data_IF_718995709254
#
_entry.id   IF_718995709254
#
_cell.length_a   1.000
_cell.length_b   1.000
_cell.length_c   1.000
_cell.angle_alpha   90.00
_cell.angle_beta   90.00
_cell.angle_gamma   90.00
#
_symmetry.space_group_name_H-M   'P 1'
#
loop_
_entity.id
_entity.type
_entity.pdbx_description
1 polymer ?
#
# COMPACT_ATOMS: atom_id res chain seq x y z
N UNK A 1 -6.85 -16.61 21.06
CA UNK A 1 -6.48 -14.89 21.84
C UNK A 1 -5.44 -14.61 21.07
N UNK A 2 -4.12 -15.44 21.45
CA UNK A 2 -2.95 -14.75 20.55
C UNK A 2 -2.75 -14.61 19.12
N UNK A 3 -3.17 -15.81 18.19
CA UNK A 3 -2.88 -15.74 16.46
C UNK A 3 -4.04 -14.73 16.39
N UNK A 4 -5.04 -14.68 17.30
CA UNK A 4 -6.18 -13.28 16.60
C UNK A 4 -5.44 -11.96 16.52
N UNK A 5 -4.62 -11.82 18.12
CA UNK A 5 -4.09 -10.29 18.08
C UNK A 5 -2.63 -10.39 17.05
N UNK A 6 -1.87 -11.30 16.93
CA UNK A 6 -1.03 -11.02 16.22
C UNK A 6 -1.40 -11.11 14.65
N UNK A 7 -2.19 -11.55 14.11
CA UNK A 7 -2.25 -11.42 12.50
C UNK A 7 -3.01 -10.43 12.51
N UNK A 8 -3.50 -9.51 13.29
CA UNK A 8 -4.33 -8.35 13.46
C UNK A 8 -3.29 -7.17 13.61
N UNK A 9 -1.99 -7.28 14.76
CA UNK A 9 -1.10 -6.88 14.53
C UNK A 9 -0.30 -6.55 13.30
N UNK A 10 0.38 -7.47 12.29
CA UNK A 10 0.53 -8.07 11.44
C UNK A 10 0.06 -7.15 10.35
N UNK A 11 -1.40 -7.16 9.90
CA UNK A 11 -2.07 -6.57 8.81
C UNK A 11 -2.20 -4.99 8.86
N UNK A 12 -1.86 -4.73 10.65
CA UNK A 12 -2.57 -3.47 10.50
C UNK A 12 -0.51 -2.41 10.24
N UNK A 13 0.46 -3.17 10.55
CA UNK A 13 1.93 -3.01 10.40
C UNK A 13 2.21 -2.75 8.94
N UNK A 14 1.58 -3.97 7.95
CA UNK A 14 1.36 -4.29 6.85
C UNK A 14 0.83 -2.72 6.07
N UNK A 15 -0.58 -2.65 6.67
CA UNK A 15 -1.25 -1.59 6.39
C UNK A 15 -0.37 -0.18 6.08
N UNK A 16 0.29 0.21 7.23
CA UNK A 16 0.84 1.04 7.97
C UNK A 16 2.47 1.89 6.97
N UNK A 17 2.98 0.28 6.91
CA UNK A 17 4.18 0.67 5.73
C UNK A 17 3.76 0.69 4.46
N UNK A 18 2.49 0.02 3.98
CA UNK A 18 2.63 0.62 2.63
C UNK A 18 1.60 2.14 2.40
N UNK A 19 1.15 2.14 3.70
CA UNK A 19 0.47 4.24 3.36
C UNK A 19 1.91 4.88 2.88
N UNK A 20 2.90 4.74 3.60
CA UNK A 20 3.92 5.59 3.64
C UNK A 20 4.62 5.34 1.88
N UNK A 21 4.49 3.69 1.44
CA UNK A 21 5.04 3.38 0.27
C UNK A 21 4.38 3.60 -0.69
N UNK A 22 2.86 3.59 -1.14
CA UNK A 22 1.95 4.14 -1.69
C UNK A 22 2.19 5.22 -2.83
N UNK A 23 2.48 6.26 -2.39
CA UNK A 23 2.21 7.58 -3.31
C UNK A 23 3.87 7.97 -4.12
N UNK A 24 4.56 7.12 -3.81
CA UNK A 24 5.54 7.15 -5.08
C UNK A 24 6.26 6.12 -5.87
N UNK A 25 5.87 5.37 -6.09
CA UNK A 25 6.29 4.18 -6.97
C UNK A 25 4.95 3.97 -7.94
N UNK A 26 3.74 4.22 -7.65
CA UNK A 26 2.52 4.13 -8.81
C UNK A 26 2.66 5.61 -10.37
N UNK A 27 4.02 5.96 -10.88
CA UNK A 27 4.87 6.54 -11.96
C UNK A 27 4.08 5.69 -13.36
N UNK A 28 3.00 5.33 -12.87
CA UNK A 28 2.34 4.42 -14.05
C UNK A 28 1.14 5.21 -14.66
N UNK A 29 0.39 6.20 -13.56
CA UNK A 29 -0.88 6.28 -13.98
C UNK A 29 -0.65 8.33 -14.51
N UNK A 30 0.70 9.14 -15.28
CA UNK A 30 0.61 10.51 -16.25
C UNK A 30 1.49 10.03 -17.39
N UNK A 31 2.04 8.68 -17.82
CA UNK A 31 2.40 8.93 -19.40
C UNK A 31 1.36 8.17 -20.04
N UNK A 32 0.29 8.17 -20.39
CA UNK A 32 -0.43 7.11 -20.53
C UNK A 32 -1.64 8.25 -21.82
N UNK A 33 -2.10 9.37 -20.87
CA UNK A 33 -3.20 10.42 -22.16
C UNK A 33 -2.50 11.33 -22.71
N UNK A 34 -1.21 11.17 -23.24
CA UNK A 34 -0.79 12.18 -24.65
C UNK A 34 -1.34 11.20 -25.80
N UNK A 35 -2.36 11.21 -26.55
CA UNK A 35 -2.57 11.45 -28.26
C UNK A 35 -3.99 11.63 -28.86
N UNK A 36 -4.01 12.59 -29.66
CA UNK A 36 -5.17 12.75 -30.70
C UNK A 36 -6.11 13.79 -29.97
#
# INVERSE_FOLDING_TARGET
IGVQLFLTGFIAELLARQSVSTKKYLVIDRVGIEKA
#
